data_IF_832944872518
#
_entry.id   IF_832944872518
#
_cell.length_a   1.000
_cell.length_b   1.000
_cell.length_c   1.000
_cell.angle_alpha   90.00
_cell.angle_beta   90.00
_cell.angle_gamma   90.00
#
_symmetry.space_group_name_H-M   'P 1'
#
loop_
_entity.id
_entity.type
_entity.pdbx_description
1 polymer ?
#
# COMPACT_ATOMS: atom_id res chain seq x y z
N UNK A 1 -57.51 36.25 56.32
CA UNK A 1 -57.82 36.08 54.47
C UNK A 1 -56.38 36.08 53.73
N UNK A 2 -56.10 35.20 52.78
CA UNK A 2 -55.19 34.96 51.93
C UNK A 2 -54.89 36.21 51.10
N UNK A 3 -53.28 36.21 51.07
CA UNK A 3 -52.66 37.21 50.30
C UNK A 3 -52.50 35.91 49.31
N UNK A 4 -52.69 36.20 47.56
CA UNK A 4 -52.28 35.50 47.16
C UNK A 4 -50.74 36.57 46.42
N UNK A 5 -49.58 35.65 46.47
CA UNK A 5 -48.52 35.58 45.39
C UNK A 5 -48.47 34.98 44.10
N UNK A 6 -48.42 35.16 43.47
CA UNK A 6 -48.37 34.23 42.02
C UNK A 6 -46.93 33.41 42.28
N UNK A 7 -47.19 32.40 41.84
CA UNK A 7 -46.25 31.30 41.78
C UNK A 7 -45.78 31.12 40.64
N UNK A 8 -44.55 31.52 39.82
CA UNK A 8 -44.10 31.21 38.40
C UNK A 8 -43.68 29.91 38.43
N UNK A 9 -43.68 29.18 37.62
CA UNK A 9 -42.95 27.41 37.43
C UNK A 9 -41.44 27.71 37.70
N UNK A 10 -41.08 26.93 38.91
CA UNK A 10 -39.83 26.36 38.69
C UNK A 10 -39.46 25.55 37.72
N UNK A 11 -39.09 25.70 36.20
CA UNK A 11 -38.22 24.94 35.45
C UNK A 11 -37.24 25.59 35.16
N UNK A 12 -36.30 24.74 35.68
CA UNK A 12 -35.06 24.29 35.63
C UNK A 12 -34.09 23.73 36.49
N UNK A 13 -33.76 22.54 37.04
CA UNK A 13 -32.59 21.76 37.28
C UNK A 13 -32.01 20.73 36.78
N UNK A 14 -32.98 19.75 36.28
CA UNK A 14 -32.87 18.57 35.64
C UNK A 14 -32.27 18.39 34.06
N UNK A 15 -32.53 19.11 33.72
CA UNK A 15 -33.09 19.21 32.01
C UNK A 15 -31.34 19.49 31.58
N UNK A 16 -30.07 19.80 32.29
CA UNK A 16 -29.18 20.48 31.98
C UNK A 16 -27.63 19.39 32.17
N UNK A 17 -28.40 18.49 32.12
CA UNK A 17 -27.47 17.08 32.46
C UNK A 17 -27.57 16.43 31.56
N UNK A 18 -28.28 16.21 30.13
CA UNK A 18 -28.20 15.03 29.44
C UNK A 18 -27.83 15.66 27.77
N UNK A 19 -26.91 16.35 27.60
CA UNK A 19 -26.50 16.46 25.87
C UNK A 19 -25.52 16.78 25.69
N UNK A 20 -24.21 15.91 26.90
CA UNK A 20 -23.39 16.15 26.99
C UNK A 20 -22.41 15.12 26.10
N UNK A 21 -23.22 14.23 25.70
CA UNK A 21 -23.18 12.70 24.98
C UNK A 21 -23.61 12.64 23.58
N UNK A 22 -23.68 13.74 22.83
CA UNK A 22 -23.59 13.22 21.61
C UNK A 22 -22.11 12.31 20.85
N UNK A 23 -22.06 11.65 20.99
CA UNK A 23 -21.49 10.46 21.19
C UNK A 23 -20.75 9.90 19.99
N UNK A 24 -19.80 10.29 19.18
CA UNK A 24 -19.39 9.82 17.36
C UNK A 24 -19.92 8.60 17.21
N UNK A 25 -20.10 7.55 18.46
CA UNK A 25 -20.76 6.17 18.33
C UNK A 25 -22.17 6.23 18.12
N UNK A 26 -22.85 7.01 18.77
CA UNK A 26 -24.08 7.61 18.56
C UNK A 26 -25.55 7.53 17.51
N UNK A 27 -24.40 7.97 16.21
CA UNK A 27 -24.96 7.99 14.87
C UNK A 27 -24.81 7.65 13.90
N UNK A 28 -26.16 7.08 13.45
CA UNK A 28 -26.52 5.77 12.84
C UNK A 28 -26.00 6.00 11.27
N UNK A 29 -25.82 7.10 10.69
CA UNK A 29 -25.21 7.31 9.40
C UNK A 29 -23.56 7.91 10.02
N UNK A 30 -22.80 7.12 9.75
CA UNK A 30 -21.24 7.60 9.50
C UNK A 30 -20.68 7.87 8.18
N UNK A 31 -21.04 9.46 8.14
CA UNK A 31 -20.18 9.97 6.64
C UNK A 31 -19.68 10.81 7.31
N UNK A 32 -19.02 11.61 5.65
CA UNK A 32 -18.08 13.15 5.96
C UNK A 32 -18.47 14.33 6.61
N UNK A 33 -19.86 14.43 6.01
CA UNK A 33 -20.82 15.45 6.33
C UNK A 33 -20.67 15.64 7.64
N UNK A 34 -21.69 14.16 8.20
CA UNK A 34 -22.18 14.26 9.73
C UNK A 34 -21.01 14.31 11.02
N UNK A 35 -19.80 13.91 10.49
CA UNK A 35 -18.40 14.25 11.21
C UNK A 35 -18.48 15.61 11.10
N UNK A 36 -18.40 16.64 10.17
CA UNK A 36 -17.76 17.68 10.39
C UNK A 36 -18.83 18.81 11.46
N UNK A 37 -20.06 17.94 10.64
CA UNK A 37 -21.34 19.12 11.63
C UNK A 37 -21.56 18.55 12.76
N UNK A 38 -20.66 17.37 13.36
CA UNK A 38 -20.59 17.07 14.81
C UNK A 38 -19.39 18.14 15.20
N UNK A 39 -18.26 18.37 14.47
CA UNK A 39 -17.39 19.25 14.80
C UNK A 39 -17.77 20.63 15.33
N UNK A 40 -18.77 20.66 13.89
CA UNK A 40 -19.63 22.26 14.57
C UNK A 40 -20.37 22.44 15.74
N UNK A 41 -21.26 21.42 15.98
CA UNK A 41 -22.18 21.50 16.84
C UNK A 41 -21.08 21.42 18.61
N UNK A 42 -19.96 21.26 18.53
CA UNK A 42 -19.12 21.26 19.78
C UNK A 42 -18.88 22.50 19.61
N UNK A 43 -18.73 23.56 18.50
CA UNK A 43 -18.33 24.53 18.23
C UNK A 43 -18.93 26.07 18.65
N UNK A 44 -20.10 25.07 18.57
CA UNK A 44 -21.68 26.13 18.96
C UNK A 44 -22.23 25.88 20.73
N UNK A 45 -22.04 24.80 20.99
CA UNK A 45 -22.67 24.14 22.46
C UNK A 45 -21.22 24.80 23.26
N UNK A 46 -20.26 24.91 23.19
CA UNK A 46 -18.93 25.04 24.15
C UNK A 46 -19.17 26.21 24.38
N UNK A 47 -19.90 26.75 24.82
CA UNK A 47 -19.72 28.31 25.72
C UNK A 47 -18.32 28.53 26.92
N UNK A 48 -18.08 27.07 27.16
CA UNK A 48 -16.52 27.11 28.03
C UNK A 48 -15.48 26.64 27.73
N UNK A 49 -15.75 25.32 26.34
CA UNK A 49 -14.69 25.34 25.83
C UNK A 49 -13.74 24.10 27.22
N UNK A 50 -14.83 23.44 27.17
CA UNK A 50 -14.33 22.52 28.50
C UNK A 50 -14.09 20.85 27.23
N UNK A 51 -13.41 20.25 28.29
CA UNK A 51 -13.44 18.82 27.57
C UNK A 51 -12.69 18.99 26.21
N UNK A 52 -12.15 19.72 25.74
CA UNK A 52 -11.66 19.35 24.17
C UNK A 52 -10.52 18.30 23.97
N UNK A 53 -9.42 17.66 24.91
CA UNK A 53 -9.27 17.03 24.59
C UNK A 53 -10.01 15.36 24.89
N UNK A 54 -11.14 15.54 25.63
CA UNK A 54 -11.58 14.06 25.61
C UNK A 54 -12.54 13.82 24.14
N UNK A 55 -13.35 15.30 23.75
CA UNK A 55 -13.60 15.33 22.32
C UNK A 55 -12.68 14.71 21.52
N UNK A 56 -11.80 15.59 21.05
CA UNK A 56 -10.67 15.28 20.34
C UNK A 56 -10.43 13.86 20.64
N UNK A 57 -9.84 13.06 21.61
CA UNK A 57 -9.71 11.59 21.49
C UNK A 57 -10.80 10.72 20.83
N UNK A 58 -11.69 11.02 21.36
CA UNK A 58 -13.37 10.31 20.91
C UNK A 58 -13.18 10.54 18.95
N UNK A 59 -13.11 11.59 18.83
CA UNK A 59 -12.95 11.67 17.48
C UNK A 59 -11.62 11.43 16.64
N UNK A 60 -11.06 10.99 16.66
CA UNK A 60 -9.49 10.32 16.71
C UNK A 60 -9.47 9.06 16.45
N UNK A 61 -10.34 8.17 17.77
CA UNK A 61 -10.69 6.77 17.64
C UNK A 61 -11.37 6.48 16.38
N UNK A 62 -13.02 7.09 16.18
CA UNK A 62 -13.78 7.26 15.51
C UNK A 62 -13.43 7.18 14.17
N UNK A 63 -12.42 8.35 13.49
CA UNK A 63 -12.20 8.61 12.08
C UNK A 63 -12.08 7.68 10.99
N UNK A 64 -11.71 5.95 11.66
CA UNK A 64 -11.81 5.12 10.24
C UNK A 64 -13.50 4.72 10.14
N UNK A 65 -13.86 4.47 10.93
CA UNK A 65 -15.76 4.06 10.84
C UNK A 65 -16.33 5.15 9.88
N UNK A 66 -15.59 6.67 9.90
CA UNK A 66 -16.33 7.59 9.06
C UNK A 66 -15.88 8.04 7.93
N UNK A 67 -15.01 6.89 7.58
CA UNK A 67 -13.95 7.19 6.28
C UNK A 67 -13.01 8.18 5.66
N UNK A 68 -13.13 9.38 6.98
CA UNK A 68 -12.38 10.52 6.96
C UNK A 68 -11.00 10.37 7.07
N UNK A 69 -10.38 9.51 7.60
CA UNK A 69 -9.10 9.25 8.25
C UNK A 69 -8.12 9.84 7.12
N UNK A 70 -7.93 10.12 5.73
CA UNK A 70 -7.71 10.76 4.82
C UNK A 70 -7.38 11.49 4.64
N UNK A 71 -8.48 12.86 5.36
CA UNK A 71 -9.23 14.26 4.69
C UNK A 71 -8.54 15.00 5.49
N UNK A 72 -7.29 15.88 4.80
CA UNK A 72 -6.79 17.24 5.80
C UNK A 72 -7.70 18.49 6.27
N UNK A 73 -8.95 17.97 5.81
CA UNK A 73 -9.61 19.30 6.31
C UNK A 73 -10.47 18.94 7.74
N UNK A 74 -10.70 17.94 7.92
CA UNK A 74 -11.32 17.13 9.20
C UNK A 74 -9.86 17.19 10.33
N UNK A 75 -8.67 17.22 9.88
CA UNK A 75 -7.23 17.41 10.81
C UNK A 75 -7.73 18.84 11.22
N UNK A 76 -7.70 19.67 10.27
CA UNK A 76 -7.42 21.30 10.21
C UNK A 76 -8.67 21.69 11.32
N UNK A 77 -9.86 21.02 10.81
CA UNK A 77 -11.22 21.13 11.58
C UNK A 77 -11.23 21.02 13.26
N UNK A 78 -10.60 19.96 13.41
CA UNK A 78 -10.32 19.26 14.69
C UNK A 78 -9.42 19.50 15.66
N UNK A 79 -8.09 20.30 14.48
CA UNK A 79 -6.98 21.07 15.71
C UNK A 79 -7.82 22.52 15.81
N UNK A 80 -8.52 22.56 15.25
CA UNK A 80 -9.40 24.25 15.61
C UNK A 80 -10.12 24.25 16.78
N UNK A 81 -10.68 23.16 17.50
CA UNK A 81 -11.37 23.25 17.94
C UNK A 81 -10.52 23.65 19.87
N UNK A 82 -9.21 23.35 19.86
CA UNK A 82 -8.45 23.92 20.49
C UNK A 82 -8.66 25.71 20.85
N UNK A 83 -8.72 26.33 22.25
CA UNK A 83 -8.48 28.07 21.91
C UNK A 83 -7.05 28.37 21.59
N UNK A 84 -7.03 29.06 20.98
CA UNK A 84 -6.07 30.13 20.07
C UNK A 84 -5.11 30.96 20.97
N UNK A 85 -4.55 31.11 21.23
CA UNK A 85 -3.46 32.04 22.27
C UNK A 85 -3.32 31.24 23.98
N UNK A 86 -4.39 30.50 24.52
CA UNK A 86 -4.28 30.30 25.88
C UNK A 86 -2.97 29.39 26.42
N UNK A 87 -2.40 28.84 24.96
CA UNK A 87 -1.50 27.81 25.79
C UNK A 87 0.53 27.88 24.83
N UNK A 88 -0.18 29.14 24.51
CA UNK A 88 1.65 29.49 24.24
C UNK A 88 2.67 30.12 25.31
N UNK A 89 3.36 29.37 25.43
CA UNK A 89 4.65 29.54 26.53
C UNK A 89 5.20 30.84 26.89
N UNK A 90 5.52 31.60 27.70
CA UNK A 90 6.04 32.90 27.66
C UNK A 90 7.62 32.72 28.31
N UNK A 91 7.99 31.85 28.74
CA UNK A 91 8.99 31.64 29.49
C UNK A 91 10.07 30.52 28.32
N UNK A 92 11.22 30.69 28.55
CA UNK A 92 12.05 29.66 27.94
C UNK A 92 11.91 27.76 28.71
N UNK A 93 11.95 28.10 29.63
CA UNK A 93 11.56 27.04 30.92
C UNK A 93 10.31 26.28 30.47
N UNK A 94 9.00 27.39 30.26
CA UNK A 94 7.67 26.52 29.76
C UNK A 94 8.12 25.74 28.30
N UNK A 95 8.57 26.74 27.74
CA UNK A 95 8.39 26.08 26.38
C UNK A 95 9.62 24.49 26.34
N UNK A 96 10.22 24.20 27.30
CA UNK A 96 11.21 22.92 27.41
C UNK A 96 10.53 22.26 28.02
N UNK A 97 9.74 22.86 29.34
CA UNK A 97 9.10 21.44 30.17
C UNK A 97 7.47 21.34 29.95
N UNK A 98 7.23 21.22 28.74
CA UNK A 98 6.00 20.86 27.85
C UNK A 98 4.62 21.73 28.57
N UNK A 99 4.79 22.88 28.47
CA UNK A 99 3.33 23.77 29.14
C UNK A 99 1.98 23.49 28.71
N UNK A 100 1.53 23.03 29.39
CA UNK A 100 -0.14 22.10 29.32
C UNK A 100 0.17 20.83 28.78
N UNK A 101 0.77 19.57 29.44
CA UNK A 101 1.14 18.45 28.88
C UNK A 101 0.33 17.17 28.07
N UNK A 102 -1.30 17.46 28.83
CA UNK A 102 -2.49 17.02 28.15
C UNK A 102 -2.81 17.63 26.67
N UNK A 103 -3.02 18.89 26.76
CA UNK A 103 -3.09 19.84 25.41
C UNK A 103 -2.34 19.18 24.60
N UNK A 104 -0.51 19.14 24.23
CA UNK A 104 0.02 19.50 23.56
C UNK A 104 0.00 18.02 22.83
N UNK A 105 0.05 16.84 24.29
CA UNK A 105 0.01 15.60 23.91
C UNK A 105 -1.25 14.75 22.65
N UNK A 106 -2.55 15.51 22.59
CA UNK A 106 -3.32 15.32 21.76
C UNK A 106 -3.46 15.79 20.61
N UNK A 107 -2.72 17.15 20.72
CA UNK A 107 -2.37 17.25 19.30
C UNK A 107 -1.02 16.51 19.17
N UNK A 108 -0.17 16.42 19.33
CA UNK A 108 0.57 15.34 19.00
C UNK A 108 -0.04 14.06 18.53
N UNK A 109 -0.84 13.26 19.35
CA UNK A 109 -1.39 12.07 19.00
C UNK A 109 -2.38 12.03 17.82
N UNK A 110 -3.14 13.44 17.15
CA UNK A 110 -3.73 13.51 16.39
C UNK A 110 -3.04 13.86 15.11
N UNK A 111 -1.28 14.95 15.10
CA UNK A 111 0.03 14.76 14.16
C UNK A 111 0.01 13.42 14.05
N UNK A 112 0.60 12.78 14.98
CA UNK A 112 0.79 11.01 14.63
C UNK A 112 -0.03 10.28 13.73
N UNK A 113 -1.63 10.28 14.42
CA UNK A 113 -2.42 9.43 13.05
C UNK A 113 -2.57 10.06 11.93
N UNK A 114 -2.23 11.12 11.54
CA UNK A 114 -2.20 11.94 10.13
C UNK A 114 -0.86 11.86 9.52
N UNK A 115 0.24 10.99 10.43
CA UNK A 115 1.38 10.45 9.78
C UNK A 115 1.15 9.38 9.51
N UNK A 116 0.64 8.38 10.10
CA UNK A 116 0.31 6.86 9.90
C UNK A 116 -0.55 6.87 8.73
N UNK A 117 -1.77 7.67 8.29
CA UNK A 117 -2.85 7.74 7.38
C UNK A 117 -2.18 7.95 5.86
N UNK A 118 -0.50 8.77 5.99
CA UNK A 118 0.06 9.27 5.13
C UNK A 118 -0.58 10.63 4.79
N UNK A 119 -1.19 11.24 5.39
CA UNK A 119 -1.97 12.58 5.22
C UNK A 119 -0.61 13.79 5.16
N UNK A 120 -0.47 14.34 4.41
CA UNK A 120 0.61 15.70 4.64
C UNK A 120 0.01 17.27 4.96
N UNK A 121 0.58 17.46 6.03
CA UNK A 121 -0.25 18.76 6.46
C UNK A 121 0.44 20.25 5.54
N UNK A 122 -0.61 21.10 5.51
CA UNK A 122 -0.65 22.58 4.63
C UNK A 122 -0.16 23.47 5.99
N UNK A 123 0.39 24.37 5.25
CA UNK A 123 0.43 25.72 5.57
C UNK A 123 -0.64 26.06 6.23
N UNK A 124 -1.62 25.75 6.26
CA UNK A 124 -3.02 26.54 7.40
C UNK A 124 -2.83 25.78 8.80
N UNK A 125 -2.25 24.42 8.44
CA UNK A 125 -2.54 23.35 9.54
C UNK A 125 -0.88 24.13 10.48
N UNK A 126 -0.13 24.36 10.18
CA UNK A 126 0.71 25.13 10.94
C UNK A 126 0.45 26.22 11.20
N UNK A 127 0.20 27.44 10.67
CA UNK A 127 -0.90 28.30 11.45
C UNK A 127 -1.68 28.23 12.54
N UNK A 128 -2.76 27.14 12.55
CA UNK A 128 -3.44 26.91 13.53
C UNK A 128 -2.59 26.20 14.46
N UNK A 129 -1.86 25.36 14.56
CA UNK A 129 -0.26 25.09 15.87
C UNK A 129 0.08 26.00 16.28
N UNK A 130 0.61 27.12 15.71
CA UNK A 130 1.52 28.26 16.10
C UNK A 130 0.73 29.57 16.71
N UNK A 131 -0.64 29.79 16.21
CA UNK A 131 -1.45 30.05 16.61
C UNK A 131 -2.20 29.34 17.97
N UNK A 132 -1.86 28.57 18.02
CA UNK A 132 -2.54 27.53 19.99
C UNK A 132 -1.64 28.01 20.98
N UNK A 133 -0.39 26.72 20.34
CA UNK A 133 0.60 26.89 21.30
C UNK A 133 2.13 27.64 20.98
N UNK A 134 1.89 28.07 19.83
CA UNK A 134 3.21 28.97 19.72
C UNK A 134 4.20 28.23 19.15
N UNK A 135 5.03 29.04 18.67
CA UNK A 135 6.71 28.96 17.67
C UNK A 135 7.36 27.75 17.99
N UNK A 136 7.52 27.35 19.21
CA UNK A 136 8.07 26.75 20.16
C UNK A 136 7.58 25.54 20.95
N UNK A 137 6.11 25.36 20.79
CA UNK A 137 5.32 24.95 21.06
C UNK A 137 5.86 23.03 20.33
N UNK A 138 5.54 21.60 21.65
CA UNK A 138 5.85 20.82 20.95
C UNK A 138 5.27 20.12 19.81
N UNK A 139 3.79 20.69 19.33
CA UNK A 139 2.96 20.03 18.28
C UNK A 139 3.99 20.83 17.65
N UNK A 140 3.92 22.24 17.35
CA UNK A 140 4.95 22.78 15.91
C UNK A 140 6.71 22.19 15.90
N UNK A 141 6.84 21.81 16.49
CA UNK A 141 8.16 20.92 16.00
C UNK A 141 7.81 19.77 15.70
N UNK A 142 7.17 19.18 15.65
CA UNK A 142 6.69 17.52 15.62
C UNK A 142 6.21 17.81 13.64
N UNK A 143 4.99 19.06 14.07
CA UNK A 143 4.42 18.97 12.56
C UNK A 143 5.73 19.58 11.21
N UNK A 144 6.96 20.77 11.67
CA UNK A 144 7.76 20.69 11.14
C UNK A 144 8.85 19.83 10.42
N UNK A 145 8.87 18.48 11.83
CA UNK A 145 9.58 17.43 11.20
C UNK A 145 9.14 16.49 10.16
N UNK A 146 7.34 16.30 10.23
CA UNK A 146 7.04 15.78 9.35
C UNK A 146 6.75 16.63 7.77
N UNK A 147 6.52 17.99 7.67
CA UNK A 147 6.82 19.25 6.33
C UNK A 147 8.49 18.69 5.99
N UNK A 148 9.36 17.97 7.03
CA UNK A 148 10.44 18.22 6.42
C UNK A 148 10.80 16.60 6.01
N UNK A 149 10.30 15.54 6.88
CA UNK A 149 10.64 14.28 6.22
C UNK A 149 9.60 14.04 5.30
N UNK A 150 7.97 13.61 5.58
CA UNK A 150 6.88 13.08 4.63
C UNK A 150 7.24 13.53 3.01
N UNK A 151 7.63 15.12 2.58
CA UNK A 151 7.67 15.29 1.01
C UNK A 151 8.79 14.70 0.44
N UNK A 152 10.39 14.08 0.87
CA UNK A 152 11.23 13.18 0.65
C UNK A 152 10.69 11.95 0.83
N UNK A 153 9.93 11.42 1.09
CA UNK A 153 9.60 10.28 1.14
C UNK A 153 8.08 9.65 0.45
N UNK A 154 7.48 10.90 0.04
CA UNK A 154 6.50 10.73 -0.53
C UNK A 154 6.49 10.04 -1.96
N UNK A 155 7.69 10.00 -2.36
CA UNK A 155 7.86 9.59 -4.37
C UNK A 155 9.30 8.61 -4.15
N UNK A 156 9.82 8.13 -2.94
CA UNK A 156 10.83 7.14 -2.99
C UNK A 156 10.60 6.45 -3.69
N UNK A 157 9.64 5.83 -3.43
CA UNK A 157 9.07 4.70 -4.27
C UNK A 157 9.18 4.44 -5.73
N UNK A 158 10.19 3.53 -6.59
CA UNK A 158 9.91 3.86 -8.10
C UNK A 158 8.29 3.49 -8.60
N UNK A 159 7.29 3.05 -7.95
CA UNK A 159 6.38 2.11 -8.57
C UNK A 159 4.98 3.27 -7.66
N UNK A 160 5.19 4.75 -8.47
CA UNK A 160 3.66 5.68 -7.84
C UNK A 160 2.58 4.47 -8.26
N UNK A 161 1.86 4.83 -6.84
CA UNK A 161 0.34 4.24 -6.58
C UNK A 161 -0.87 5.73 -7.17
N UNK A 162 -2.11 5.22 -7.30
CA UNK A 162 -3.33 6.08 -7.46
C UNK A 162 -3.74 6.66 -6.24
N UNK A 163 -4.22 7.51 -6.23
CA UNK A 163 -4.35 8.48 -4.38
C UNK A 163 -6.02 9.29 -5.04
N UNK A 164 -7.09 8.32 -4.20
CA UNK A 164 -7.36 7.26 -3.67
C UNK A 164 -7.00 6.08 -4.03
N UNK A 165 -6.47 4.98 -3.38
CA UNK A 165 -6.68 3.85 -3.90
C UNK A 165 -7.52 3.57 -4.46
N UNK A 166 -8.05 2.21 -5.83
CA UNK A 166 -9.43 1.71 -6.02
C UNK A 166 -9.28 1.19 -5.23
N UNK A 167 -10.80 1.04 -5.28
CA UNK A 167 -12.00 -0.13 -3.90
C UNK A 167 -11.77 -1.79 -4.88
N UNK A 168 -11.82 -1.51 -6.40
CA UNK A 168 -12.13 -2.71 -7.04
C UNK A 168 -11.04 -3.92 -6.64
N UNK A 169 -11.01 -4.94 -6.94
CA UNK A 169 -9.72 -5.57 -6.07
C UNK A 169 -9.38 -6.08 -7.53
N UNK A 170 -10.38 -6.17 -8.62
CA UNK A 170 -9.43 -6.70 -10.05
C UNK A 170 -8.50 -5.57 -10.42
N UNK A 171 -8.74 -4.87 -10.09
CA UNK A 171 -7.72 -3.04 -10.21
C UNK A 171 -6.53 -3.22 -9.37
N UNK A 172 -7.16 -3.48 -8.73
CA UNK A 172 -5.69 -3.63 -7.66
C UNK A 172 -4.67 -5.20 -8.38
N UNK A 173 -5.38 -6.12 -8.11
CA UNK A 173 -4.37 -7.32 -8.58
C UNK A 173 -3.76 -6.55 -10.35
N UNK A 174 -4.29 -5.63 -11.04
CA UNK A 174 -4.00 -5.16 -12.22
C UNK A 174 -2.25 -4.15 -11.91
N UNK A 175 -2.67 -3.98 -11.17
CA UNK A 175 -1.59 -3.13 -10.29
C UNK A 175 0.02 -3.44 -9.76
N UNK A 176 -1.05 -4.39 -8.87
CA UNK A 176 -0.01 -5.25 -8.17
C UNK A 176 0.84 -6.49 -9.24
N UNK A 177 0.51 -6.99 -10.36
CA UNK A 177 0.77 -7.98 -11.48
C UNK A 177 1.84 -6.86 -12.35
N UNK A 178 1.45 -5.45 -12.62
CA UNK A 178 2.23 -4.47 -13.42
C UNK A 178 3.29 -4.34 -12.00
N UNK A 179 3.31 -4.14 -10.87
CA UNK A 179 4.40 -3.67 -9.98
C UNK A 179 5.62 -5.05 -10.11
N UNK A 180 5.11 -6.64 -10.25
CA UNK A 180 6.31 -7.50 -10.51
C UNK A 180 6.72 -7.54 -11.60
N UNK A 181 5.93 -7.19 -12.64
CA UNK A 181 6.43 -7.11 -14.20
C UNK A 181 7.66 -5.96 -14.38
N UNK A 182 7.69 -4.97 -13.80
CA UNK A 182 8.18 -3.41 -14.08
C UNK A 182 9.89 -4.70 -14.26
N UNK A 183 10.49 -5.58 -13.51
CA UNK A 183 11.29 -6.18 -14.23
C UNK A 183 11.76 -6.16 -15.66
N UNK A 184 11.33 -6.57 -16.32
CA UNK A 184 11.08 -6.71 -17.88
C UNK A 184 10.27 -5.67 -18.39
N UNK A 185 10.75 -4.94 -19.60
CA UNK A 185 10.19 -4.05 -20.15
C UNK A 185 8.90 -4.22 -21.36
N UNK A 186 8.94 -5.61 -21.42
CA UNK A 186 8.59 -6.43 -22.73
C UNK A 186 7.06 -6.71 -22.10
N UNK A 187 6.76 -6.62 -20.98
CA UNK A 187 6.03 -7.81 -19.97
C UNK A 187 4.60 -7.34 -20.26
N UNK A 188 3.72 -7.72 -20.61
CA UNK A 188 2.09 -7.89 -20.95
C UNK A 188 1.71 -8.38 -19.87
N UNK A 189 0.50 -7.58 -19.60
CA UNK A 189 -0.23 -7.90 -18.40
C UNK A 189 -1.74 -8.29 -18.77
N UNK A 190 -2.40 -9.43 -18.87
CA UNK A 190 -3.43 -9.70 -19.37
C UNK A 190 -4.51 -9.83 -18.35
N UNK A 191 -5.86 -9.43 -18.51
CA UNK A 191 -6.60 -10.26 -17.44
C UNK A 191 -7.86 -11.16 -18.28
N UNK A 192 -8.35 -12.35 -17.41
CA UNK A 192 -8.69 -13.36 -17.67
C UNK A 192 -10.21 -13.99 -16.99
N UNK A 193 -11.24 -13.82 -17.87
CA UNK A 193 -12.43 -14.76 -16.83
C UNK A 193 -12.14 -16.05 -17.02
N UNK A 194 -12.81 -16.72 -15.99
CA UNK A 194 -12.67 -18.01 -15.90
C UNK A 194 -14.15 -18.76 -17.12
N UNK A 195 -14.94 -17.71 -16.67
CA UNK A 195 -16.44 -18.18 -17.69
C UNK A 195 -15.63 -18.83 -18.64
N UNK A 196 -14.47 -18.39 -20.20
CA UNK A 196 -14.36 -18.79 -21.13
C UNK A 196 -13.56 -19.99 -21.36
N UNK A 197 -13.69 -20.66 -20.28
CA UNK A 197 -12.88 -22.29 -19.80
C UNK A 197 -13.63 -23.57 -19.60
N UNK A 198 -13.50 -24.27 -20.44
CA UNK A 198 -14.33 -25.46 -20.07
C UNK A 198 -14.23 -25.91 -18.78
N UNK A 199 -15.04 -26.40 -18.01
CA UNK A 199 -15.00 -27.19 -17.10
C UNK A 199 -14.30 -26.32 -15.39
N UNK A 200 -14.96 -25.10 -15.21
CA UNK A 200 -14.49 -24.83 -14.28
C UNK A 200 -15.44 -24.66 -13.21
N UNK A 201 -15.29 -24.80 -11.75
CA UNK A 201 -15.78 -24.99 -10.59
C UNK A 201 -16.29 -23.27 -10.39
N UNK A 202 -15.22 -22.61 -10.06
CA UNK A 202 -15.22 -21.64 -9.61
C UNK A 202 -14.90 -20.54 -10.33
N UNK A 203 -16.03 -19.60 -10.69
CA UNK A 203 -16.35 -18.37 -11.15
C UNK A 203 -15.67 -17.21 -11.02
N UNK A 204 -14.31 -16.70 -11.85
CA UNK A 204 -13.37 -15.40 -11.66
C UNK A 204 -12.95 -15.09 -12.30
N UNK A 205 -12.18 -13.85 -12.09
CA UNK A 205 -11.20 -13.57 -12.69
C UNK A 205 -9.31 -13.13 -12.58
N UNK A 206 -8.92 -13.51 -13.35
CA UNK A 206 -7.44 -14.15 -13.13
C UNK A 206 -6.69 -12.59 -14.19
N UNK A 207 -5.58 -12.14 -13.03
CA UNK A 207 -4.77 -11.34 -13.86
C UNK A 207 -3.14 -12.16 -13.75
N UNK A 208 -2.62 -12.36 -14.87
CA UNK A 208 -1.68 -13.04 -15.62
C UNK A 208 -0.56 -12.13 -15.95
N UNK A 209 0.33 -11.87 -15.68
CA UNK A 209 1.68 -11.41 -16.22
C UNK A 209 2.83 -11.65 -16.85
N UNK A 210 3.05 -11.92 -17.90
CA UNK A 210 4.00 -12.54 -19.07
C UNK A 210 5.01 -11.92 -19.69
N UNK A 211 6.07 -12.08 -19.66
CA UNK A 211 6.91 -11.47 -20.81
C UNK A 211 7.45 -12.29 -22.25
N UNK A 212 7.49 -11.67 -22.95
CA UNK A 212 7.92 -13.06 -24.89
C UNK A 212 8.97 -13.74 -23.89
N UNK A 213 10.02 -12.99 -23.73
CA UNK A 213 11.25 -14.03 -23.10
C UNK A 213 11.01 -15.35 -22.48
N UNK A 214 9.93 -14.91 -21.53
CA UNK A 214 9.05 -16.09 -20.40
C UNK A 214 8.22 -16.99 -21.17
N UNK A 215 7.62 -16.57 -22.34
CA UNK A 215 7.10 -17.50 -23.46
C UNK A 215 7.89 -18.32 -24.23
N UNK A 216 9.28 -18.04 -24.47
CA UNK A 216 10.18 -18.86 -25.29
C UNK A 216 10.96 -19.70 -24.36
N UNK A 217 10.78 -19.53 -23.10
CA UNK A 217 11.45 -20.29 -21.77
C UNK A 217 10.74 -21.41 -21.70
N UNK A 218 9.35 -21.57 -21.83
CA UNK A 218 8.92 -22.55 -21.62
C UNK A 218 8.75 -23.17 -22.61
N UNK A 219 9.01 -23.49 -23.27
CA UNK A 219 9.87 -24.04 -25.06
C UNK A 219 10.90 -25.25 -24.45
N UNK A 220 11.87 -24.50 -23.72
CA UNK A 220 13.05 -25.30 -23.09
C UNK A 220 12.26 -26.40 -21.91
N UNK A 221 11.10 -26.17 -21.73
CA UNK A 221 10.79 -27.27 -20.67
C UNK A 221 9.74 -28.68 -20.83
N UNK A 222 9.71 -28.36 -22.39
CA UNK A 222 8.76 -29.74 -23.41
C UNK A 222 9.31 -30.78 -22.54
N UNK A 223 10.41 -31.37 -22.07
CA UNK A 223 10.69 -32.28 -21.67
C UNK A 223 11.25 -32.32 -20.17
N UNK A 224 10.48 -31.48 -19.12
CA UNK A 224 11.03 -31.26 -18.29
C UNK A 224 10.15 -32.39 -17.36
N UNK A 225 10.94 -32.83 -16.26
CA UNK A 225 10.29 -32.96 -14.81
C UNK A 225 9.02 -33.11 -14.49
N UNK A 226 9.29 -31.66 -13.96
CA UNK A 226 7.51 -31.10 -13.86
C UNK A 226 7.40 -29.07 -13.99
N UNK A 227 6.58 -28.68 -13.95
CA UNK A 227 6.96 -27.23 -13.65
C UNK A 227 6.03 -27.31 -12.14
N UNK A 228 5.92 -26.12 -11.24
CA UNK A 228 5.50 -25.73 -10.14
C UNK A 228 4.90 -24.64 -10.35
N UNK A 229 3.60 -24.85 -9.28
CA UNK A 229 2.88 -23.44 -9.21
C UNK A 229 3.07 -23.48 -7.75
N UNK A 230 4.11 -22.32 -7.48
CA UNK A 230 4.12 -21.51 -5.87
C UNK A 230 3.66 -20.71 -5.27
N UNK A 231 3.29 -20.45 -4.59
CA UNK A 231 2.35 -19.56 -3.72
C UNK A 231 1.52 -19.76 -1.99
N UNK A 232 0.59 -18.97 -2.00
CA UNK A 232 0.22 -18.08 -1.54
C UNK A 232 1.78 -17.31 -1.49
N UNK A 233 2.20 -16.02 -1.97
CA UNK A 233 3.27 -14.87 -2.14
C UNK A 233 2.47 -13.51 -1.49
N UNK A 234 3.14 -12.65 -0.70
CA UNK A 234 2.12 -11.49 -0.59
C UNK A 234 2.83 -10.16 -1.06
N UNK A 235 2.18 -9.44 -2.10
CA UNK A 235 2.40 -8.14 -2.51
C UNK A 235 1.50 -7.07 -1.28
N UNK A 236 2.55 -6.15 -1.29
CA UNK A 236 1.52 -5.30 -0.49
C UNK A 236 1.57 -3.64 -1.51
N UNK A 237 0.07 -3.28 -1.73
CA UNK A 237 -0.10 -1.86 -2.32
C UNK A 237 -0.53 -1.17 -1.36
N UNK A 238 0.48 -0.25 -0.24
CA UNK A 238 -0.45 0.52 0.74
C UNK A 238 -0.55 -0.17 1.41
N UNK A 239 -2.08 -0.19 2.18
CA UNK A 239 -3.07 -0.61 2.93
C UNK A 239 -3.48 -2.14 2.56
N UNK A 240 -3.01 -2.70 1.27
CA UNK A 240 -3.98 -3.71 0.38
C UNK A 240 -2.57 -4.61 0.29
N UNK A 241 -3.09 -5.74 1.00
CA UNK A 241 -2.40 -7.19 0.51
C UNK A 241 -2.63 -7.86 -0.62
N UNK A 242 -2.07 -7.80 -1.52
CA UNK A 242 -2.65 -8.62 -2.58
C UNK A 242 -1.68 -10.07 -2.56
N UNK A 243 -2.32 -11.55 -2.57
CA UNK A 243 -1.66 -12.96 -3.05
C UNK A 243 -1.54 -12.97 -4.30
N UNK A 244 -0.17 -13.52 -4.86
CA UNK A 244 0.16 -13.59 -6.05
C UNK A 244 0.81 -14.66 -6.13
N UNK A 245 0.55 -15.58 -7.31
CA UNK A 245 1.20 -17.10 -7.43
C UNK A 245 1.95 -16.75 -8.94
N UNK A 246 3.35 -17.72 -8.29
CA UNK A 246 4.34 -17.93 -9.63
C UNK A 246 4.26 -19.08 -10.15
N UNK A 247 4.50 -19.55 -11.65
CA UNK A 247 4.33 -20.79 -12.40
C UNK A 247 6.25 -20.73 -12.50
N UNK A 248 6.75 -21.64 -11.94
CA UNK A 248 8.23 -22.02 -11.89
C UNK A 248 8.93 -23.49 -12.59
N UNK A 249 9.46 -23.14 -12.87
CA UNK A 249 10.41 -24.46 -13.58
C UNK A 249 11.75 -24.15 -12.84
N UNK A 250 12.55 -26.06 -13.21
CA UNK A 250 13.76 -26.32 -12.85
C UNK A 250 14.60 -25.17 -12.87
N UNK A 251 15.58 -25.11 -12.08
CA UNK A 251 16.77 -24.32 -12.97
C UNK A 251 17.83 -24.81 -13.98
N UNK A 252 17.65 -24.04 -15.08
CA UNK A 252 18.21 -24.78 -16.21
C UNK A 252 19.95 -24.26 -16.17
N UNK A 253 20.77 -25.18 -16.55
CA UNK A 253 22.08 -25.84 -16.23
C UNK A 253 22.98 -24.05 -16.78
N UNK A 254 23.59 -23.67 -15.76
CA UNK A 254 24.38 -22.51 -15.93
C UNK A 254 25.18 -22.62 -17.22
N UNK A 255 25.02 -21.51 -17.66
CA UNK A 255 25.55 -21.35 -19.57
C UNK A 255 27.33 -20.59 -18.59
N UNK A 256 28.17 -21.87 -19.35
CA UNK A 256 29.41 -21.30 -19.17
C UNK A 256 30.10 -20.24 -18.60
N UNK A 257 30.01 -19.42 -17.72
CA UNK A 257 30.49 -18.07 -17.47
C UNK A 257 31.21 -17.63 -18.48
N UNK A 258 31.90 -16.48 -19.25
CA UNK A 258 33.11 -15.86 -19.57
C UNK A 258 33.70 -15.69 -18.41
N UNK A 259 34.87 -16.56 -18.01
CA UNK A 259 35.70 -15.91 -17.24
C UNK A 259 36.93 -14.87 -17.88
N UNK A 260 36.92 -14.43 -18.76
CA UNK A 260 37.48 -12.96 -19.80
C UNK A 260 37.27 -12.12 -18.74
N UNK A 261 38.61 -11.72 -18.47
CA UNK A 261 38.70 -10.61 -17.66
C UNK A 261 38.69 -9.20 -18.66
N UNK A 262 37.54 -9.06 -19.18
CA UNK A 262 37.49 -7.98 -20.58
C UNK A 262 38.42 -6.60 -20.25
N UNK A 263 38.96 -6.29 -18.97
CA UNK A 263 40.10 -5.68 -18.26
C UNK A 263 41.74 -5.45 -18.48
N UNK A 264 41.86 -7.36 -18.50
CA UNK A 264 43.36 -7.55 -18.93
C UNK A 264 44.02 -7.36 -20.10
N UNK A 265 44.86 -6.61 -20.49
CA UNK A 265 45.12 -6.16 -21.95
C UNK A 265 46.44 -7.32 -22.03
N UNK A 266 46.64 -8.31 -20.90
CA UNK A 266 47.69 -9.25 -21.88
C UNK A 266 47.13 -10.19 -23.30
N UNK A 267 46.02 -10.41 -22.89
CA UNK A 267 44.93 -11.58 -23.35
C UNK A 267 44.50 -10.22 -24.57
N UNK A 268 44.81 -9.44 -24.97
CA UNK A 268 43.55 -8.51 -26.19
C UNK A 268 43.43 -9.61 -27.13
N UNK A 269 41.68 -9.77 -27.46
CA UNK A 269 41.69 -10.27 -28.54
C UNK A 269 41.27 -9.61 -29.58
N UNK A 270 42.21 -9.44 -31.00
CA UNK A 270 41.94 -9.08 -32.14
C UNK A 270 40.30 -8.91 -32.33
N UNK A 271 39.83 -7.89 -32.73
CA UNK A 271 38.34 -7.84 -33.44
C UNK A 271 38.37 -8.54 -34.88
N UNK A 272 37.86 -9.73 -35.00
CA UNK A 272 37.45 -10.27 -36.52
C UNK A 272 37.83 -10.03 -37.44
N UNK A 273 37.70 -8.76 -37.39
CA UNK A 273 37.60 -7.72 -38.64
C UNK A 273 38.90 -7.12 -38.84
N UNK A 274 39.71 -6.73 -37.76
CA UNK A 274 40.99 -6.42 -38.02
C UNK A 274 41.98 -7.59 -38.18
N UNK A 275 41.97 -8.64 -37.25
CA UNK A 275 42.82 -10.05 -37.63
C UNK A 275 42.30 -10.29 -39.12
N UNK A 276 41.07 -10.62 -39.61
CA UNK A 276 41.07 -11.06 -40.75
C UNK A 276 41.95 -10.10 -41.50
N UNK A 277 42.61 -8.80 -41.85
CA UNK A 277 43.08 -7.61 -42.80
C UNK A 277 44.21 -7.99 -43.02
N UNK A 278 44.65 -8.61 -41.44
CA UNK A 278 46.22 -8.69 -41.19
C UNK A 278 46.79 -10.22 -41.64
N UNK A 279 45.65 -11.09 -41.47
CA UNK A 279 46.18 -12.32 -42.03
C UNK A 279 46.29 -13.33 -40.36
N UNK A 280 46.35 -12.64 -39.78
CA UNK A 280 46.46 -13.28 -38.03
C UNK A 280 44.76 -14.25 -38.16
N UNK A 281 45.52 -15.54 -37.90
CA UNK A 281 44.21 -16.39 -37.51
C UNK A 281 43.30 -16.38 -36.23
N UNK A 282 41.93 -16.31 -36.87
CA UNK A 282 41.18 -16.11 -35.80
C UNK A 282 40.34 -17.75 -35.15
N UNK A 283 41.63 -17.92 -34.04
CA UNK A 283 40.89 -19.07 -33.59
C UNK A 283 39.56 -18.37 -32.43
N UNK A 284 38.62 -19.17 -33.48
CA UNK A 284 36.97 -18.88 -33.04
C UNK A 284 37.03 -20.41 -32.65
N UNK A 285 37.26 -20.26 -30.97
CA UNK A 285 36.74 -21.43 -30.19
C UNK A 285 35.53 -21.81 -30.01
N UNK A 286 35.10 -22.52 -30.94
CA UNK A 286 33.79 -23.32 -31.15
C UNK A 286 32.55 -23.22 -30.23
N UNK A 287 32.69 -22.54 -28.96
CA UNK A 287 32.14 -22.78 -27.53
C UNK A 287 31.96 -20.61 -27.14
N UNK A 288 32.37 -19.95 -27.55
CA UNK A 288 32.87 -18.57 -27.28
C UNK A 288 31.52 -17.38 -26.99
N UNK A 289 30.23 -18.19 -27.94
CA UNK A 289 29.24 -17.70 -27.79
C UNK A 289 28.46 -17.95 -26.77
N UNK A 290 28.45 -18.05 -25.22
CA UNK A 290 27.92 -18.79 -24.31
C UNK A 290 26.41 -18.04 -24.37
N UNK A 291 25.24 -18.63 -24.13
CA UNK A 291 23.56 -18.08 -23.85
C UNK A 291 24.07 -16.81 -22.88
N UNK A 292 23.61 -15.84 -22.90
CA UNK A 292 23.19 -14.93 -21.69
C UNK A 292 21.83 -14.97 -21.01
N UNK A 293 22.30 -15.56 -19.50
CA UNK A 293 20.93 -15.77 -18.61
C UNK A 293 19.81 -15.00 -19.02
N UNK A 294 18.59 -14.93 -19.00
CA UNK A 294 17.42 -13.94 -18.60
C UNK A 294 17.54 -13.54 -17.41
N UNK A 295 16.97 -12.29 -16.90
CA UNK A 295 16.40 -11.73 -15.60
C UNK A 295 15.50 -12.87 -14.75
N UNK A 296 14.66 -13.46 -15.90
CA UNK A 296 13.90 -14.76 -15.36
C UNK A 296 14.45 -16.17 -14.88
N UNK A 297 15.65 -16.57 -15.60
CA UNK A 297 16.54 -17.33 -14.89
C UNK A 297 17.29 -17.26 -13.61
N UNK A 298 16.82 -18.05 -12.42
CA UNK A 298 17.55 -17.78 -11.43
C UNK A 298 18.03 -18.75 -10.95
N UNK A 299 18.89 -19.11 -10.20
CA UNK A 299 19.85 -20.42 -9.35
C UNK A 299 18.95 -20.93 -8.60
N UNK A 300 17.76 -20.51 -8.47
CA UNK A 300 16.96 -21.90 -7.64
C UNK A 300 16.15 -22.34 -8.62
N UNK A 301 15.37 -21.82 -9.68
CA UNK A 301 14.48 -21.80 -10.58
C UNK A 301 14.20 -20.89 -11.79
N UNK A 302 13.69 -21.31 -12.96
CA UNK A 302 12.96 -20.00 -13.74
C UNK A 302 11.77 -19.95 -13.50
N UNK A 303 11.52 -18.71 -13.55
CA UNK A 303 10.12 -17.77 -13.34
C UNK A 303 9.30 -17.79 -14.41
N UNK A 304 8.11 -18.58 -15.00
CA UNK A 304 7.88 -18.18 -15.88
C UNK A 304 6.83 -17.74 -16.96
N UNK A 305 5.86 -17.89 -15.25
CA UNK A 305 4.61 -16.56 -15.37
C UNK A 305 4.53 -16.06 -13.76
N UNK A 306 3.60 -15.36 -13.77
CA UNK A 306 2.91 -15.01 -12.19
C UNK A 306 1.27 -13.70 -12.86
N UNK A 307 0.68 -14.45 -11.37
CA UNK A 307 -0.74 -14.50 -11.33
C UNK A 307 -1.32 -14.03 -10.45
N UNK A 308 -2.37 -13.49 -10.76
CA UNK A 308 -3.24 -12.75 -9.02
C UNK A 308 -4.58 -13.58 -9.45
N UNK A 309 -4.93 -13.82 -8.54
CA UNK A 309 -6.54 -14.65 -8.78
C UNK A 309 -7.82 -14.00 -7.68
N UNK A 310 -8.45 -14.30 -7.82
CA UNK A 310 -10.13 -13.64 -7.27
C UNK A 310 -10.03 -14.56 -5.55
N UNK A 311 -10.33 -16.21 -6.01
CA UNK A 311 -10.62 -16.89 -5.09
C UNK A 311 -9.41 -18.03 -4.36
N UNK A 312 -8.25 -17.49 -5.10
CA UNK A 312 -6.77 -18.06 -4.18
C UNK A 312 -7.41 -19.90 -4.51
N UNK A 313 -7.77 -20.16 -4.92
CA UNK A 313 -8.25 -21.48 -4.99
C UNK A 313 -7.53 -22.42 -5.75
N UNK A 314 -7.02 -23.56 -5.82
CA UNK A 314 -6.48 -24.57 -6.91
C UNK A 314 -7.44 -24.77 -7.99
N UNK A 315 -8.10 -24.73 -7.64
CA UNK A 315 -9.39 -24.52 -9.08
C UNK A 315 -9.24 -22.85 -10.21
N UNK A 316 -8.87 -22.79 -9.42
CA UNK A 316 -9.26 -20.85 -10.32
C UNK A 316 -7.45 -20.90 -10.84
N UNK A 317 -6.57 -21.72 -10.04
CA UNK A 317 -4.92 -21.89 -11.04
C UNK A 317 -5.02 -23.14 -12.05
N UNK A 318 -5.91 -24.16 -12.14
CA UNK A 318 -5.64 -25.01 -13.39
C UNK A 318 -6.46 -24.43 -14.26
N UNK A 319 -7.21 -23.62 -13.97
CA UNK A 319 -7.96 -22.89 -15.05
C UNK A 319 -6.87 -22.06 -15.35
N UNK A 320 -6.37 -21.29 -14.89
CA UNK A 320 -5.08 -20.00 -15.46
C UNK A 320 -4.20 -21.30 -15.81
N UNK A 321 -3.63 -22.27 -16.16
CA UNK A 321 -2.83 -23.01 -16.69
C UNK A 321 -3.53 -23.64 -18.05
N UNK A 322 -4.90 -23.97 -18.25
CA UNK A 322 -5.61 -23.81 -19.14
C UNK A 322 -5.28 -23.13 -20.37
N UNK A 323 -5.92 -21.80 -19.62
CA UNK A 323 -5.81 -20.34 -20.44
C UNK A 323 -4.45 -20.04 -20.92
N UNK A 324 -3.57 -20.35 -20.05
CA UNK A 324 -2.53 -20.78 -20.38
C UNK A 324 -1.90 -21.13 -21.66
N UNK A 325 -2.28 -22.57 -22.14
CA UNK A 325 -2.36 -23.88 -22.71
C UNK A 325 -3.34 -23.26 -23.87
N UNK A 326 -4.21 -22.17 -24.33
CA UNK A 326 -4.96 -22.11 -24.73
C UNK A 326 -4.42 -20.88 -25.87
N UNK A 327 -4.00 -19.84 -25.30
CA UNK A 327 -2.97 -18.89 -25.82
C UNK A 327 -1.51 -18.95 -26.63
N UNK A 328 -1.56 -20.39 -26.45
CA UNK A 328 -0.34 -21.17 -27.65
C UNK A 328 0.81 -22.16 -26.69
N UNK A 329 0.31 -22.51 -26.06
CA UNK A 329 1.26 -22.95 -25.35
C UNK A 329 0.98 -24.78 -24.76
N UNK A 330 1.26 -24.96 -26.62
CA UNK A 330 0.69 -26.99 -26.61
C UNK A 330 1.54 -27.72 -25.57
N UNK A 331 2.59 -27.23 -25.28
CA UNK A 331 3.86 -27.58 -24.71
C UNK A 331 3.39 -27.87 -22.94
N UNK A 332 2.69 -27.37 -22.63
CA UNK A 332 2.09 -27.15 -21.59
C UNK A 332 1.21 -28.75 -21.00
N UNK A 333 0.34 -28.61 -22.24
CA UNK A 333 -0.50 -29.63 -21.65
C UNK A 333 0.29 -31.36 -21.80
N UNK A 334 2.02 -31.55 -22.11
CA UNK A 334 2.92 -32.26 -21.80
C UNK A 334 3.53 -32.41 -20.90
N UNK A 335 3.61 -31.43 -19.89
CA UNK A 335 4.23 -31.58 -18.77
C UNK A 335 3.38 -31.76 -17.57
N UNK A 336 3.79 -32.40 -16.12
CA UNK A 336 3.10 -32.67 -15.21
C UNK A 336 3.46 -31.39 -14.35
N UNK A 337 1.96 -30.66 -13.72
CA UNK A 337 2.11 -29.62 -13.39
C UNK A 337 1.79 -29.88 -11.79
N UNK A 338 2.98 -29.62 -10.97
CA UNK A 338 2.77 -29.58 -9.27
C UNK A 338 2.09 -28.31 -8.64
N UNK A 339 1.46 -28.83 -7.70
CA UNK A 339 1.02 -27.36 -6.52
C UNK A 339 2.34 -27.84 -5.38
N UNK A 340 2.63 -26.30 -5.10
CA UNK A 340 3.93 -26.38 -4.09
C UNK A 340 3.06 -25.30 -2.99
N UNK A 341 1.99 -25.76 -2.20
CA UNK A 341 1.27 -24.43 -1.60
C UNK A 341 2.31 -24.70 -0.40
N UNK A 342 3.14 -23.12 0.16
CA UNK A 342 3.50 -23.70 1.72
C UNK A 342 2.19 -23.28 2.32
N UNK A 343 2.23 -23.63 3.39
CA UNK A 343 1.09 -23.64 4.65
C UNK A 343 1.29 -21.98 4.72
N UNK A 344 0.08 -21.27 4.79
CA UNK A 344 0.01 -20.18 4.90
C UNK A 344 -0.35 -19.94 6.40
N UNK A 345 1.29 -19.19 6.98
CA UNK A 345 0.72 -18.30 8.23
C UNK A 345 -0.03 -17.53 7.83
N UNK A 346 -1.86 -17.77 8.76
CA UNK A 346 -2.77 -17.14 8.67
C UNK A 346 -2.74 -15.68 9.29
N UNK A 347 -1.77 -14.76 8.54
CA UNK A 347 -2.04 -13.37 8.99
C UNK A 347 -3.38 -12.80 8.06
N UNK A 348 -4.36 -12.37 9.45
CA UNK A 348 -5.21 -11.99 9.30
C UNK A 348 -5.70 -11.01 8.01
N UNK A 349 -6.15 -11.88 7.02
CA UNK A 349 -7.57 -11.15 5.94
C UNK A 349 -7.77 -10.42 7.07
N UNK A 350 -8.20 -8.59 7.03
CA UNK A 350 -9.80 -8.45 7.57
C UNK A 350 -10.62 -8.26 6.70
N UNK A 351 -11.12 -9.41 6.94
CA UNK A 351 -12.45 -9.21 6.22
C UNK A 351 -12.78 -7.65 6.18
N UNK A 352 -12.89 -7.03 4.64
CA UNK A 352 -13.50 -5.97 4.61
C UNK A 352 -14.73 -6.67 4.46
N UNK A 353 -15.79 -6.67 5.40
CA UNK A 353 -17.29 -7.43 5.02
C UNK A 353 -17.63 -5.86 5.24
N UNK A 354 -18.78 -5.55 4.42
CA UNK A 354 -19.16 -4.80 4.07
C UNK A 354 -20.25 -3.23 4.74
#
# INVERSE_FOLDING_TARGET
EAGKKEEAPEEDVTTEKSLTHVTFESVEEKNRQTYLQLIQAFHTQSRYRKNYVEFITAALKNMKHYGVHQDLQVYKALSDVMPKGKFIPQNLIQSEFMHYPKQQQVQIDLLEQMEDNGVMPDVEMEAILVNTFGKRGHPVRKLRRMLYWMPKFKNLSPWPLPKPMPNDDLEIAKLAVQRIMTVDLQATVEVFETKDVENVLDETWIVSGQTPMQKELIKHYRNAKAIYIEGPFYIWLRNKCVSYFILRGDALPIPPQDTRNTDDVETLEVPPAIASSMGIGVSRRKNDVGRVRSVHEQNDGTILAVCVTGTCSKDSLLSWIRILQNEGYDDLANIPILFKFQPTKRELVAQTSP
#
